data_IF_808103630403
#
_entry.id   IF_808103630403
#
_cell.length_a   1.000
_cell.length_b   1.000
_cell.length_c   1.000
_cell.angle_alpha   90.00
_cell.angle_beta   90.00
_cell.angle_gamma   90.00
#
_symmetry.space_group_name_H-M   'P 1'
#
loop_
_entity.id
_entity.type
_entity.pdbx_description
1 polymer ?
#
# COMPACT_ATOMS: atom_id res chain seq x y z
N UNK A 1 -21.49 0.83 -19.07
CA UNK A 1 -19.82 1.41 -18.87
C UNK A 1 -19.40 1.87 -17.30
N UNK A 2 -18.57 1.53 -16.66
CA UNK A 2 -18.14 1.86 -15.67
C UNK A 2 -17.14 3.38 -15.30
N UNK A 3 -17.87 4.25 -14.81
CA UNK A 3 -16.88 5.22 -14.83
C UNK A 3 -15.59 5.55 -14.25
N UNK A 4 -14.73 6.05 -14.94
CA UNK A 4 -13.53 6.11 -14.40
C UNK A 4 -12.82 7.36 -13.33
N UNK A 5 -13.71 7.01 -12.05
CA UNK A 5 -13.35 7.87 -11.56
C UNK A 5 -11.84 8.42 -11.32
N UNK A 6 -11.62 9.66 -11.67
CA UNK A 6 -10.35 10.12 -11.82
C UNK A 6 -9.69 10.66 -10.08
N UNK A 7 -9.22 9.33 -9.55
CA UNK A 7 -8.54 9.67 -8.00
C UNK A 7 -7.66 10.69 -8.70
N UNK A 8 -7.70 12.40 -8.32
CA UNK A 8 -6.41 12.79 -7.99
C UNK A 8 -5.99 12.66 -6.48
N UNK A 9 -4.53 11.86 -6.86
CA UNK A 9 -4.48 11.42 -5.35
C UNK A 9 -3.04 13.07 -4.86
N UNK A 10 -3.94 14.02 -4.32
CA UNK A 10 -2.75 15.44 -3.89
C UNK A 10 -2.56 15.02 -2.80
N UNK A 11 -1.76 14.16 -2.89
CA UNK A 11 -0.03 13.80 -1.91
C UNK A 11 1.29 14.04 -2.56
N UNK A 12 1.88 15.24 -1.52
CA UNK A 12 3.25 15.52 -1.89
C UNK A 12 3.86 14.01 -2.31
N UNK A 13 4.36 13.92 -3.73
CA UNK A 13 5.03 12.60 -4.15
C UNK A 13 6.17 12.57 -3.13
N UNK A 14 6.51 11.33 -2.34
CA UNK A 14 7.77 11.10 -1.62
C UNK A 14 8.13 10.69 -2.91
N UNK A 15 9.52 11.28 -3.41
CA UNK A 15 10.36 10.45 -4.14
C UNK A 15 9.98 9.06 -4.22
N UNK A 16 9.70 8.28 -5.65
CA UNK A 16 9.56 6.30 -5.20
C UNK A 16 11.05 6.29 -4.63
N UNK A 17 12.17 6.85 -4.99
CA UNK A 17 13.39 6.68 -4.29
C UNK A 17 13.51 6.87 -2.80
N UNK A 18 12.81 7.71 -2.26
CA UNK A 18 12.60 7.64 -0.79
C UNK A 18 12.37 6.25 0.08
N UNK A 19 11.66 6.08 -0.71
CA UNK A 19 10.72 4.65 0.17
C UNK A 19 11.48 3.71 0.45
N UNK A 20 11.91 2.75 1.43
CA UNK A 20 12.51 1.73 2.15
C UNK A 20 12.44 0.75 1.49
N UNK A 21 13.91 0.10 1.18
CA UNK A 21 13.67 -1.12 -0.08
C UNK A 21 12.81 -1.88 -0.19
N UNK A 22 12.65 -2.17 0.79
CA UNK A 22 11.10 -3.73 0.95
C UNK A 22 9.62 -2.97 0.18
N UNK A 23 9.49 -1.59 0.78
CA UNK A 23 8.25 -1.11 -0.01
C UNK A 23 8.64 -0.79 -1.64
N UNK A 24 9.51 -0.60 -2.09
CA UNK A 24 9.84 -0.11 -3.50
C UNK A 24 9.87 -1.44 -4.46
N UNK A 25 10.08 -2.32 -3.77
CA UNK A 25 10.80 -4.19 -4.43
C UNK A 25 8.78 -4.69 -4.92
N UNK A 26 8.11 -4.33 -3.24
CA UNK A 26 6.80 -5.00 -3.21
C UNK A 26 6.32 -3.84 -4.51
N UNK A 27 5.97 -3.03 -4.55
CA UNK A 27 5.35 -1.94 -5.44
C UNK A 27 5.78 -2.10 -6.64
N UNK A 28 7.32 -2.54 -7.24
CA UNK A 28 7.33 -2.88 -8.48
C UNK A 28 7.43 -4.35 -8.48
N UNK A 29 6.89 -5.11 -7.77
CA UNK A 29 6.31 -6.92 -8.36
C UNK A 29 4.64 -6.92 -8.35
N UNK A 30 3.79 -5.33 -7.34
CA UNK A 30 2.70 -5.13 -8.02
C UNK A 30 2.76 -4.48 -9.17
N UNK A 31 3.70 -3.55 -9.97
CA UNK A 31 3.54 -2.91 -11.30
C UNK A 31 3.68 -4.05 -12.38
N UNK A 32 4.60 -5.14 -12.11
CA UNK A 32 5.00 -6.11 -13.06
C UNK A 32 4.21 -7.09 -13.50
N UNK A 33 3.77 -7.21 -12.39
CA UNK A 33 3.72 -9.26 -12.52
C UNK A 33 2.75 -9.57 -11.89
N UNK A 34 1.88 -8.73 -10.86
CA UNK A 34 1.10 -9.02 -10.22
C UNK A 34 -0.17 -9.95 -10.25
N UNK A 35 -0.82 -10.82 -10.04
CA UNK A 35 -2.19 -11.72 -10.14
C UNK A 35 -3.06 -10.87 -9.35
N UNK A 36 -3.85 -10.80 -9.60
CA UNK A 36 -5.16 -10.17 -9.08
C UNK A 36 -5.49 -10.80 -7.55
N UNK A 37 -5.20 -12.10 -7.03
CA UNK A 37 -5.55 -12.70 -5.92
C UNK A 37 -3.73 -12.69 -5.13
N UNK A 38 -2.69 -12.08 -5.90
CA UNK A 38 -1.65 -11.69 -4.99
C UNK A 38 -1.64 -9.71 -4.69
N UNK A 39 -2.58 -9.15 -5.25
CA UNK A 39 -3.04 -8.21 -5.01
C UNK A 39 -4.25 -8.13 -3.79
N UNK A 40 -5.18 -8.98 -3.68
CA UNK A 40 -5.74 -9.52 -2.41
C UNK A 40 -4.99 -9.47 -1.33
N UNK A 41 -4.23 -10.55 -1.58
CA UNK A 41 -3.21 -10.91 0.05
C UNK A 41 -2.29 -9.71 0.20
N UNK A 42 -1.73 -9.13 -0.85
CA UNK A 42 -0.40 -8.13 -0.09
C UNK A 42 -1.92 -6.73 0.53
N UNK A 43 -2.78 -6.35 -0.05
CA UNK A 43 -4.07 -5.22 0.40
C UNK A 43 -4.00 -6.01 2.18
N UNK A 44 -4.96 -7.64 2.02
CA UNK A 44 -5.04 -7.95 3.29
C UNK A 44 -3.84 -7.72 4.64
N UNK A 45 -2.45 -7.97 4.11
CA UNK A 45 -1.44 -7.60 4.89
C UNK A 45 -1.25 -6.43 5.22
N UNK A 46 -1.12 -5.17 4.33
CA UNK A 46 -1.14 -3.99 4.33
C UNK A 46 -2.10 -4.12 5.84
N UNK A 47 -3.29 -3.90 5.27
CA UNK A 47 -4.43 -3.40 6.75
C UNK A 47 -4.10 -4.62 7.63
N UNK A 48 -3.72 -5.93 7.81
CA UNK A 48 -3.66 -6.38 9.45
C UNK A 48 -2.82 -5.46 10.21
N UNK A 49 -1.24 -5.14 9.01
CA UNK A 49 0.00 -4.40 9.74
C UNK A 49 -0.20 -3.23 10.49
N UNK A 50 -1.34 -2.11 9.22
CA UNK A 50 -2.15 -0.87 10.25
C UNK A 50 -2.81 -1.35 11.40
N UNK A 51 -3.72 -2.30 11.29
CA UNK A 51 -4.42 -2.53 12.47
C UNK A 51 -3.61 -3.06 13.57
N UNK A 52 -2.98 -3.81 13.61
CA UNK A 52 -1.90 -4.04 14.56
C UNK A 52 -1.02 -2.91 15.20
N UNK A 53 -0.33 -2.20 14.02
CA UNK A 53 0.23 -1.19 14.71
C UNK A 53 -0.53 0.14 15.42
N UNK A 54 -2.17 -0.13 14.82
CA UNK A 54 -3.20 1.25 15.19
C UNK A 54 -3.24 0.81 17.00
N UNK A 55 -3.57 -0.55 17.21
CA UNK A 55 -3.33 -1.45 18.67
C UNK A 55 -2.64 -0.58 19.66
N UNK A 56 -1.12 -1.20 18.93
CA UNK A 56 0.16 -0.89 19.56
C UNK A 56 0.71 1.00 20.02
N UNK A 57 -0.21 1.59 19.02
CA UNK A 57 -0.74 2.65 19.59
C UNK A 57 -1.26 3.51 20.36
N UNK A 58 -2.49 3.00 20.47
CA UNK A 58 -3.57 3.06 21.13
C UNK A 58 -3.26 2.67 22.86
N UNK A 59 -2.72 1.50 22.52
CA UNK A 59 -2.28 0.76 24.51
C UNK A 59 -0.54 1.77 24.76
N UNK A 60 0.01 2.94 23.96
CA UNK A 60 0.96 3.57 24.46
C UNK A 60 0.32 4.65 25.06
N UNK A 61 0.64 4.98 26.42
CA UNK A 61 -0.13 6.10 26.77
C UNK A 61 0.70 7.12 25.97
#
# INVERSE_FOLDING_TARGET
MCEEENVKNTTKDKKFDEYPKSLKKALRYIRQDAKLGDLDKIERTFIDFINTRRKELQQKP
#
